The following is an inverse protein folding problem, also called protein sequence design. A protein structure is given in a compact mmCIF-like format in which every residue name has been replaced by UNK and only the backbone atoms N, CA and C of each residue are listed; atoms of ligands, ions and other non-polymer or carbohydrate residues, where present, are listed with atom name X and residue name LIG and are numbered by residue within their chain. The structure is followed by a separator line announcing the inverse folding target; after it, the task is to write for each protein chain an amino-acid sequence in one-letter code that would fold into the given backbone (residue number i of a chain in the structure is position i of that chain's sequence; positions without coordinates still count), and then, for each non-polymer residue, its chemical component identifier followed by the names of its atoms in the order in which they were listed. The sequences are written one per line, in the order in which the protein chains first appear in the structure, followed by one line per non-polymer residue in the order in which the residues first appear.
data_IF_041639508305
#
_entry.id   IF_041639508305
#
_cell.length_a   1.000
_cell.length_b   1.000
_cell.length_c   1.000
_cell.angle_alpha   90.00
_cell.angle_beta   90.00
_cell.angle_gamma   90.00
#
_symmetry.space_group_name_H-M   'P 1'
#
loop_
_entity.id
_entity.type
_entity.pdbx_description
1 polymer ?
#
# COMPACT_ATOMS: atom_id res chain seq x y z
N UNK A 1 18.64 -2.46 17.95
CA UNK A 1 17.53 -2.83 16.54
C UNK A 1 17.55 -4.57 16.09
N UNK A 2 18.29 -5.15 16.36
CA UNK A 2 18.45 -6.77 16.23
C UNK A 2 17.06 -7.15 17.45
N UNK A 3 17.35 -7.13 18.54
CA UNK A 3 16.24 -7.04 19.37
C UNK A 3 14.83 -6.67 18.91
N UNK A 4 14.72 -5.35 18.36
CA UNK A 4 13.54 -5.20 18.32
C UNK A 4 12.46 -5.73 17.02
N UNK A 5 13.52 -6.06 16.20
CA UNK A 5 13.01 -6.64 15.32
C UNK A 5 12.86 -8.44 15.09
N UNK A 6 13.83 -8.96 16.07
CA UNK A 6 13.35 -10.65 16.81
C UNK A 6 12.05 -10.47 17.27
N UNK A 7 11.75 -9.42 18.66
CA UNK A 7 10.50 -9.71 19.33
C UNK A 7 8.71 -9.31 18.30
N UNK A 8 9.26 -7.96 17.39
CA UNK A 8 8.31 -8.41 16.32
C UNK A 8 8.39 -9.24 15.43
N UNK A 9 9.20 -10.22 15.05
CA UNK A 9 9.17 -11.05 14.13
C UNK A 9 9.11 -12.63 15.34
N UNK A 10 9.18 -12.77 16.43
CA UNK A 10 8.89 -13.72 17.30
C UNK A 10 7.27 -14.19 17.95
N UNK A 11 6.73 -12.74 17.64
CA UNK A 11 4.98 -13.12 18.51
C UNK A 11 4.03 -12.77 17.58
N UNK A 12 3.13 -14.00 16.92
CA UNK A 12 1.86 -13.27 16.56
C UNK A 12 1.28 -13.21 17.70
N UNK A 13 1.91 -12.21 18.36
CA UNK A 13 0.87 -11.70 19.72
C UNK A 13 0.10 -10.54 19.10
N UNK A 14 -1.30 -10.41 19.74
CA UNK A 14 -2.29 -9.68 19.63
C UNK A 14 -1.83 -8.27 19.87
N UNK A 15 -0.62 -8.12 20.63
CA UNK A 15 -0.02 -6.94 20.88
C UNK A 15 1.03 -6.51 19.54
N UNK A 16 1.81 -7.47 19.24
CA UNK A 16 2.45 -7.13 17.90
C UNK A 16 1.29 -6.41 17.00
N UNK A 17 0.28 -7.03 16.91
CA UNK A 17 -0.48 -7.00 15.49
C UNK A 17 -0.68 -5.53 15.60
N UNK A 18 -1.79 -5.25 17.74
CA UNK A 18 -1.46 -3.66 17.72
C UNK A 18 -0.74 -2.42 17.66
N UNK A 19 0.64 -2.82 18.00
CA UNK A 19 1.59 -2.02 17.68
C UNK A 19 1.79 -1.52 15.73
N UNK A 20 1.86 -2.58 15.37
CA UNK A 20 2.27 -2.50 13.71
C UNK A 20 0.85 -1.59 13.25
N UNK A 21 -0.74 -1.79 14.16
CA UNK A 21 -1.38 -1.61 13.05
C UNK A 21 -1.34 0.37 13.43
N UNK A 22 -0.94 1.05 14.78
CA UNK A 22 -0.56 2.28 15.10
C UNK A 22 0.55 2.53 14.34
N UNK A 23 1.21 1.93 13.73
CA UNK A 23 2.40 2.25 13.16
C UNK A 23 2.09 2.67 11.71
N UNK A 24 1.37 1.80 11.24
CA UNK A 24 1.04 1.68 9.68
C UNK A 24 0.12 2.68 9.36
N UNK A 25 -0.85 2.98 10.48
CA UNK A 25 -2.33 4.07 10.47
C UNK A 25 -1.26 5.17 10.38
N UNK A 26 -0.57 5.63 11.17
CA UNK A 26 0.04 7.00 11.35
C UNK A 26 1.36 7.23 10.16
N UNK A 27 1.45 6.04 9.47
CA UNK A 27 3.19 6.29 8.15
C UNK A 27 1.55 6.27 6.96
N UNK A 28 0.60 5.99 6.91
CA UNK A 28 -0.21 5.89 5.84
C UNK A 28 -0.72 7.13 5.68
N UNK A 29 -1.32 7.83 6.94
CA UNK A 29 -2.15 9.21 7.15
C UNK A 29 -0.85 10.01 6.34
N UNK A 30 0.50 9.98 6.92
CA UNK A 30 1.14 11.55 6.59
C UNK A 30 1.77 10.52 4.88
N UNK A 31 1.86 9.82 4.78
CA UNK A 31 1.99 9.14 3.14
C UNK A 31 1.26 9.96 2.25
N UNK A 32 -0.33 9.70 2.60
CA UNK A 32 -1.34 10.19 1.36
C UNK A 32 -1.21 12.69 1.41
N UNK A 33 -0.95 12.92 3.02
CA UNK A 33 -0.62 14.28 3.00
C UNK A 33 1.02 14.27 2.37
N UNK A 34 1.49 13.88 2.34
CA UNK A 34 2.76 14.37 1.90
C UNK A 34 2.82 13.80 0.42
N UNK A 35 2.61 12.97 -0.20
CA UNK A 35 2.46 12.40 -1.44
C UNK A 35 1.27 13.64 -2.15
N UNK A 36 0.19 13.89 -1.76
CA UNK A 36 -0.22 15.35 -2.34
C UNK A 36 0.74 16.38 -2.35
N UNK A 37 1.04 17.01 -1.15
CA UNK A 37 1.82 17.79 -1.04
C UNK A 37 3.38 17.78 -2.33
N UNK A 38 3.77 16.72 -2.54
CA UNK A 38 4.42 16.18 -3.74
C UNK A 38 4.49 16.82 -4.49
N UNK A 39 2.73 16.78 -5.12
CA UNK A 39 2.32 16.81 -6.42
C UNK A 39 2.04 18.60 -6.70
N UNK A 40 3.08 19.24 -6.05
CA UNK A 40 3.04 20.95 -5.65
C UNK A 40 4.55 21.43 -5.70
N UNK A 41 5.33 20.45 -5.81
CA UNK A 41 6.66 20.20 -6.45
C UNK A 41 7.58 20.15 -7.34
N UNK A 42 8.28 20.07 -7.73
CA UNK A 42 9.48 19.44 -8.92
C UNK A 42 9.19 18.15 -9.58
N UNK A 43 9.04 17.42 -8.51
CA UNK A 43 9.13 16.03 -8.88
C UNK A 43 7.54 15.47 -9.89
N UNK A 44 8.17 14.38 -10.65
CA UNK A 44 6.85 14.23 -11.11
C UNK A 44 6.70 12.19 -10.31
N UNK A 45 5.27 11.84 -11.15
CA UNK A 45 4.84 11.00 -10.12
C UNK A 45 5.81 9.88 -10.40
N UNK A 46 6.31 9.78 -11.45
CA UNK A 46 7.28 8.37 -11.76
C UNK A 46 9.06 9.15 -10.80
N UNK A 47 9.14 10.18 -10.64
CA UNK A 47 10.30 10.30 -9.97
C UNK A 47 10.38 10.15 -8.61
N UNK A 48 9.05 10.50 -8.16
CA UNK A 48 8.67 10.22 -6.54
C UNK A 48 8.74 8.52 -6.81
N UNK A 49 7.97 7.87 -7.23
CA UNK A 49 8.07 6.28 -7.45
C UNK A 49 9.72 5.33 -7.34
N UNK A 50 10.19 6.43 -8.05
CA UNK A 50 11.74 6.09 -8.53
C UNK A 50 12.23 6.06 -7.03
N UNK A 51 12.55 7.25 -6.06
CA UNK A 51 13.10 7.79 -5.17
C UNK A 51 12.35 6.99 -4.18
N UNK A 52 11.25 6.47 -4.15
CA UNK A 52 10.74 5.48 -3.06
C UNK A 52 11.38 3.94 -3.15
N UNK A 53 11.04 3.18 -4.71
CA UNK A 53 12.38 2.50 -4.76
C UNK A 53 13.39 2.19 -4.29
N UNK A 54 14.45 3.59 -4.85
CA UNK A 54 15.73 3.60 -4.49
C UNK A 54 16.15 3.30 -2.81
N UNK A 55 14.90 4.31 -2.06
CA UNK A 55 15.16 4.32 -0.85
C UNK A 55 14.71 3.31 -0.41
N UNK A 56 13.84 2.55 -0.36
CA UNK A 56 13.28 0.89 0.56
C UNK A 56 14.93 -0.23 0.08
N UNK A 57 15.41 -0.01 -1.68
CA UNK A 57 16.34 -0.87 -2.11
C UNK A 57 17.46 -0.77 -1.19
N UNK A 58 18.55 0.65 -1.12
CA UNK A 58 19.23 0.66 -0.27
C UNK A 58 18.96 0.13 1.03
N UNK A 59 17.82 -0.03 1.88
CA UNK A 59 18.03 -1.28 3.18
C UNK A 59 17.80 -1.99 2.79
N UNK A 60 16.97 -2.70 2.25
CA UNK A 60 16.51 -3.65 1.87
C UNK A 60 17.49 -4.64 0.88
N UNK A 61 17.54 -4.42 -0.13
CA UNK A 61 18.52 -5.39 -0.60
C UNK A 61 19.90 -5.63 -0.47
N UNK A 62 20.77 -4.83 0.25
CA UNK A 62 21.93 -4.97 0.92
C UNK A 62 22.00 -6.21 2.40
N UNK A 63 20.39 -5.64 3.15
CA UNK A 63 20.49 -6.78 4.30
C UNK A 63 19.31 -8.08 3.30
N UNK A 64 19.19 -8.24 2.44
CA UNK A 64 18.54 -9.53 2.12
C UNK A 64 19.90 -10.25 1.27
N UNK A 65 20.54 -9.66 0.75
CA UNK A 65 22.19 -10.12 -0.50
C UNK A 65 22.22 -10.90 1.10
N UNK A 66 23.21 -10.23 2.34
CA UNK A 66 24.08 -11.15 3.43
C UNK A 66 22.98 -12.05 4.11
N UNK A 67 21.92 -11.56 4.51
CA UNK A 67 20.81 -13.01 4.61
C UNK A 67 20.96 -14.24 4.45
N UNK A 68 20.63 -13.85 2.54
CA UNK A 68 20.50 -14.85 1.76
C UNK A 68 22.07 -15.74 1.55
N UNK A 69 23.05 -14.75 1.68
CA UNK A 69 24.10 -15.62 1.63
C UNK A 69 24.61 -16.46 2.89
N UNK A 70 24.05 -15.98 3.98
CA UNK A 70 24.16 -16.56 5.36
C UNK A 70 23.54 -18.09 5.42
N UNK A 71 22.38 -18.07 4.66
CA UNK A 71 21.04 -19.17 4.67
C UNK A 71 22.40 -19.98 3.68
N UNK A 72 22.48 -19.78 2.62
CA UNK A 72 23.42 -20.58 1.64
C UNK A 72 24.56 -21.30 2.26
N UNK A 73 25.23 -20.68 3.10
CA UNK A 73 26.10 -21.24 3.74
C UNK A 73 25.64 -22.32 4.81
N UNK A 74 24.68 -22.25 5.14
CA UNK A 74 23.79 -23.06 6.00
C UNK A 74 23.39 -24.34 5.15
N UNK A 75 23.30 -24.53 4.00
CA UNK A 75 22.66 -25.64 2.94
C UNK A 75 21.42 -25.17 2.47
N UNK A 76 20.99 -24.09 3.11
CA UNK A 76 19.69 -23.69 2.45
C UNK A 76 19.62 -23.45 0.71
N UNK A 77 18.95 -23.66 0.22
CA UNK A 77 18.94 -22.99 -0.67
C UNK A 77 17.49 -22.40 -1.03
N UNK A 78 17.56 -20.83 -1.01
CA UNK A 78 16.26 -20.30 -0.99
C UNK A 78 16.36 -18.54 -1.34
N UNK A 79 15.41 -18.55 -2.22
CA UNK A 79 15.26 -17.36 -2.80
C UNK A 79 15.86 -17.20 -4.29
N UNK A 80 15.33 -15.95 -5.17
CA UNK A 80 15.51 -15.30 -6.55
C UNK A 80 16.37 -14.57 -6.51
N UNK A 81 16.25 -13.47 -7.74
CA UNK A 81 17.11 -12.48 -8.13
C UNK A 81 18.21 -12.34 -7.56
N UNK A 82 19.26 -13.45 -8.07
CA UNK A 82 20.86 -13.84 -7.52
C UNK A 82 21.36 -13.66 -6.12
N UNK A 83 19.80 -14.55 -5.12
CA UNK A 83 19.49 -14.07 -3.68
C UNK A 83 19.66 -12.69 -3.13
N UNK A 84 18.82 -11.92 -4.18
CA UNK A 84 18.44 -10.57 -3.36
C UNK A 84 16.97 -10.30 -3.24
N UNK A 85 16.29 -11.78 -3.76
CA UNK A 85 14.81 -11.95 -3.06
C UNK A 85 14.71 -13.35 -2.31
N UNK A 86 13.94 -13.16 -1.13
CA UNK A 86 13.93 -14.71 -0.05
C UNK A 86 13.13 -15.39 -0.82
N UNK A 87 12.62 -14.62 -1.56
CA UNK A 87 11.19 -15.33 -2.67
C UNK A 87 11.47 -16.04 -3.41
N UNK A 88 10.61 -17.56 -3.87
CA UNK A 88 10.60 -18.02 -5.06
C UNK A 88 10.34 -17.23 -6.31
N UNK A 89 11.05 -17.11 -7.50
CA UNK A 89 10.74 -15.79 -8.41
C UNK A 89 9.47 -15.71 -8.46
N UNK A 90 8.32 -16.67 -8.75
CA UNK A 90 7.12 -16.85 -9.08
C UNK A 90 6.15 -15.47 -8.30
N UNK A 91 6.55 -16.07 -6.91
CA UNK A 91 6.14 -15.24 -5.71
C UNK A 91 6.18 -14.01 -5.39
N UNK A 92 7.34 -13.34 -5.48
CA UNK A 92 8.46 -11.98 -6.05
C UNK A 92 8.46 -11.43 -7.04
N UNK A 93 7.53 -12.08 -8.59
CA UNK A 93 6.84 -11.43 -9.36
C UNK A 93 5.39 -10.84 -8.94
N UNK A 94 4.85 -11.81 -8.73
CA UNK A 94 3.46 -10.87 -8.91
C UNK A 94 3.20 -10.38 -7.31
N UNK A 95 4.00 -10.72 -6.58
CA UNK A 95 3.64 -9.88 -5.26
C UNK A 95 4.52 -8.45 -5.46
N UNK A 96 5.18 -8.89 -6.14
CA UNK A 96 6.16 -7.60 -6.68
C UNK A 96 5.42 -6.76 -7.95
N UNK A 97 4.89 -7.38 -8.54
CA UNK A 97 4.42 -6.44 -9.50
C UNK A 97 2.70 -5.92 -8.60
N UNK A 98 2.53 -6.30 -7.88
CA UNK A 98 0.60 -5.90 -7.38
C UNK A 98 1.16 -4.61 -6.36
N UNK A 99 2.06 -5.40 -5.10
CA UNK A 99 2.25 -4.68 -4.45
C UNK A 99 3.66 -3.72 -4.41
N UNK A 100 4.00 -3.91 -5.49
CA UNK A 100 5.76 -3.04 -5.31
C UNK A 100 5.25 -1.71 -6.63
N UNK A 101 5.23 -2.58 -7.58
CA UNK A 101 5.22 -1.52 -9.08
C UNK A 101 3.81 -0.69 -9.79
N UNK A 102 3.24 -1.44 -9.75
CA UNK A 102 1.60 -0.93 -9.98
C UNK A 102 1.22 -0.55 -9.29
N UNK A 103 1.33 -0.41 -8.02
CA UNK A 103 0.75 0.15 -6.37
C UNK A 103 1.10 1.42 -6.67
N UNK A 104 2.82 1.61 -6.73
CA UNK A 104 3.09 2.85 -6.53
C UNK A 104 2.89 3.47 -8.04
N UNK A 105 3.25 3.04 -9.04
CA UNK A 105 2.34 3.77 -9.77
C UNK A 105 1.43 5.03 -9.89
N UNK A 106 0.47 3.36 -10.11
CA UNK A 106 -1.21 4.38 -9.65
C UNK A 106 -1.66 5.18 -8.71
N UNK A 107 -0.77 5.14 -7.11
CA UNK A 107 -1.18 5.90 -6.50
C UNK A 107 -0.42 7.43 -6.08
N UNK A 108 0.76 7.53 -6.82
CA UNK A 108 1.72 8.72 -6.90
C UNK A 108 0.68 9.31 -8.01
N UNK A 109 0.89 8.54 -9.13
CA UNK A 109 0.18 9.26 -10.08
C UNK A 109 -1.12 9.92 -10.37
N UNK A 110 -2.22 9.55 -9.05
CA UNK A 110 -3.18 9.00 -8.71
C UNK A 110 -3.72 10.82 -8.10
N UNK A 111 -2.37 10.73 -7.03
CA UNK A 111 -2.20 12.34 -6.84
C UNK A 111 -2.04 13.72 -7.17
N UNK A 112 -1.73 13.32 -8.33
CA UNK A 112 -1.25 14.63 -9.50
C UNK A 112 -2.68 14.83 -10.48
N UNK A 113 -4.06 14.28 -10.19
CA UNK A 113 -4.96 14.70 -11.06
C UNK A 113 -5.86 15.07 -9.72
N UNK A 114 -6.09 13.93 -8.56
CA UNK A 114 -7.05 14.22 -7.97
C UNK A 114 -6.56 14.82 -6.56
N UNK A 115 -7.63 15.59 -5.22
CA UNK A 115 -7.20 16.05 -3.86
C UNK A 115 -6.70 14.89 -3.03
N UNK A 116 -6.26 15.23 -1.99
CA UNK A 116 -5.72 13.98 -0.81
C UNK A 116 -7.11 13.62 0.05
N UNK A 117 -8.18 14.23 -0.42
CA UNK A 117 -9.34 13.62 0.21
C UNK A 117 -9.84 12.73 -0.20
N UNK A 118 -9.74 12.68 -1.89
CA UNK A 118 -10.40 11.47 -2.39
C UNK A 118 -9.53 10.65 -2.54
N UNK A 119 -7.93 10.82 -2.78
CA UNK A 119 -7.06 9.79 -2.30
C UNK A 119 -7.27 9.12 -0.92
N UNK A 120 -7.68 9.84 -0.07
CA UNK A 120 -8.20 9.02 1.38
C UNK A 120 -9.35 8.23 1.53
N UNK A 121 -10.43 8.42 0.49
CA UNK A 121 -11.25 7.34 0.59
C UNK A 121 -11.22 6.34 -0.28
N UNK A 122 -11.06 6.68 -1.69
CA UNK A 122 -10.68 5.95 -2.81
C UNK A 122 -9.62 4.25 -2.58
N UNK A 123 -8.70 5.10 -1.58
CA UNK A 123 -7.26 3.89 -1.81
C UNK A 123 -7.22 3.29 -0.58
N UNK A 124 -7.39 3.86 0.60
CA UNK A 124 -7.28 3.05 2.09
C UNK A 124 -8.59 2.61 1.99
N UNK A 125 -9.91 3.65 1.99
CA UNK A 125 -11.00 3.36 2.42
C UNK A 125 -11.59 2.09 1.81
N UNK A 126 -11.53 2.14 0.14
CA UNK A 126 -12.02 1.00 -0.18
C UNK A 126 -11.11 -0.59 -0.47
N UNK A 127 -10.41 -0.20 0.60
CA UNK A 127 -9.21 -1.85 0.53
C UNK A 127 -10.16 -2.53 1.08
N UNK A 128 -10.76 -2.59 2.20
CA UNK A 128 -11.36 -3.79 2.84
C UNK A 128 -12.58 -4.74 1.93
N UNK A 129 -13.14 -3.74 1.21
CA UNK A 129 -14.31 -4.37 -0.51
C UNK A 129 -13.03 -5.15 -1.26
N UNK A 130 -12.21 -4.74 -1.88
CA UNK A 130 -11.20 -5.09 -2.61
C UNK A 130 -10.74 -6.26 -2.35
N UNK A 131 -10.53 -6.51 -0.90
CA UNK A 131 -9.79 -7.60 -0.24
C UNK A 131 -10.94 -8.59 0.11
N UNK A 132 -11.65 -7.70 0.59
CA UNK A 132 -12.81 -9.06 0.88
C UNK A 132 -13.27 -10.07 -0.30
N UNK A 133 -13.46 -9.15 -1.45
CA UNK A 133 -14.09 -9.30 -3.06
C UNK A 133 -12.46 -10.63 -3.32
N UNK A 134 -11.48 -10.27 -3.01
CA UNK A 134 -9.90 -11.39 -3.75
C UNK A 134 -10.36 -12.39 -2.65
N UNK A 135 -10.41 -12.04 -0.92
CA UNK A 135 -10.32 -13.35 -0.64
C UNK A 135 -11.69 -14.83 -0.50
N UNK A 136 -12.54 -13.80 -1.11
CA UNK A 136 -13.76 -14.99 -1.60
C UNK A 136 -12.85 -15.76 -2.51
N UNK A 137 -12.45 -15.45 -3.71
CA UNK A 137 -11.95 -15.91 -4.70
C UNK A 137 -11.02 -16.42 -4.58
N UNK A 138 -9.82 -15.77 -4.08
CA UNK A 138 -8.37 -16.35 -3.76
C UNK A 138 -8.09 -17.28 -2.40
N UNK A 139 -9.10 -17.44 -1.11
CA UNK A 139 -8.91 -18.08 -0.08
C UNK A 139 -10.23 -18.71 0.42
N UNK A 140 -11.11 -18.42 -1.14
CA UNK A 140 -12.38 -19.72 -0.66
C UNK A 140 -13.50 -19.05 0.56
N UNK A 141 -13.23 -17.58 1.30
CA UNK A 141 -13.72 -17.25 2.28
C UNK A 141 -14.97 -17.34 1.63
N UNK A 142 -16.05 -17.06 2.85
CA UNK A 142 -17.61 -16.75 2.79
C UNK A 142 -17.81 -15.94 3.39
N UNK A 143 -18.42 -14.45 1.99
CA UNK A 143 -19.05 -13.33 2.64
C UNK A 143 -20.66 -13.65 3.47
N UNK A 144 -20.92 -13.16 4.76
CA UNK A 144 -21.38 -13.38 5.92
C UNK A 144 -22.83 -11.88 5.93
N UNK A 145 -23.93 -11.92 5.97
CA UNK A 145 -24.75 -10.80 5.74
C UNK A 145 -24.18 -9.45 6.30
N UNK A 146 -24.22 -9.16 7.33
CA UNK A 146 -23.47 -7.61 8.06
C UNK A 146 -21.93 -7.20 6.99
N UNK A 147 -21.56 -8.18 6.46
CA UNK A 147 -20.54 -8.38 5.70
C UNK A 147 -20.43 -7.60 3.96
N UNK A 148 -21.89 -7.94 4.05
CA UNK A 148 -22.17 -7.41 2.86
C UNK A 148 -22.85 -6.21 3.11
N UNK A 149 -23.88 -6.10 3.87
CA UNK A 149 -23.86 -4.49 4.24
C UNK A 149 -23.14 -3.70 4.13
N UNK A 150 -21.81 -3.72 4.85
CA UNK A 150 -20.66 -2.85 5.23
C UNK A 150 -19.92 -2.87 3.25
N UNK A 151 -20.16 -3.38 2.81
CA UNK A 151 -19.03 -3.27 1.53
C UNK A 151 -20.09 -2.92 0.65
N UNK A 152 -21.70 -2.85 0.81
CA UNK A 152 -22.70 -2.26 0.17
C UNK A 152 -22.31 -0.58 0.46
N UNK A 153 -22.14 -0.28 1.67
CA UNK A 153 -21.62 1.14 2.27
C UNK A 153 -20.53 1.71 1.90
N UNK A 154 -19.43 0.66 1.49
CA UNK A 154 -18.37 1.46 0.89
C UNK A 154 -18.47 1.58 -0.25
N UNK A 155 -18.92 0.48 -0.77
CA UNK A 155 -19.53 1.25 -2.64
C UNK A 155 -20.19 2.30 -2.63
N UNK A 156 -20.94 2.42 -1.88
CA UNK A 156 -21.68 4.08 -2.10
C UNK A 156 -21.14 5.44 -1.64
N UNK A 157 -20.19 4.34 -0.73
CA UNK A 157 -19.08 6.07 -0.45
C UNK A 157 -18.30 6.22 -1.35
N UNK A 158 -17.39 5.68 -2.07
CA UNK A 158 -16.66 5.49 -3.00
C UNK A 158 -17.67 6.16 -4.33
N UNK A 159 -18.62 5.70 -4.81
CA UNK A 159 -19.67 6.19 -5.60
C UNK A 159 -19.85 7.48 -5.11
N UNK A 160 -20.23 8.41 -4.23
CA UNK A 160 -20.70 9.30 -4.17
C UNK A 160 -19.28 10.24 -4.29
N UNK A 161 -18.20 9.91 -3.59
CA UNK A 161 -16.78 10.44 -3.94
C UNK A 161 -16.40 10.79 -5.40
N UNK A 162 -16.25 9.45 -5.90
CA UNK A 162 -15.64 9.51 -7.71
C UNK A 162 -17.22 9.80 -8.24
N UNK A 163 -18.49 9.69 -7.66
CA UNK A 163 -19.18 9.59 -9.59
C UNK A 163 -19.59 10.96 -9.18
N UNK A 164 -19.18 11.91 -8.35
CA UNK A 164 -19.50 13.17 -8.74
C UNK A 164 -18.19 14.08 -9.97
N UNK A 165 -16.85 13.55 -9.60
CA UNK A 165 -15.66 14.09 -10.58
C UNK A 165 -15.95 13.14 -11.73
N UNK A 166 -16.57 12.08 -12.17
CA UNK A 166 -16.87 10.93 -13.36
C UNK A 166 -17.87 12.13 -13.95
N UNK A 167 -19.06 12.78 -13.42
CA UNK A 167 -19.82 13.68 -14.03
C UNK A 167 -19.53 14.76 -14.53
N UNK A 168 -18.81 15.77 -13.73
CA UNK A 168 -17.49 16.33 -14.36
C UNK A 168 -16.35 16.31 -15.35
N UNK A 169 -16.36 14.81 -15.44
CA UNK A 169 -15.92 14.17 -16.79
C UNK A 169 -15.82 15.10 -18.25
N UNK A 170 -17.25 14.82 -18.03
CA UNK A 170 -17.67 15.46 -19.34
C UNK A 170 -17.65 16.86 -19.72
N UNK A 171 -17.45 17.41 -18.60
CA UNK A 171 -17.13 19.01 -18.94
C UNK A 171 -15.79 19.36 -18.70
N UNK A 172 -14.61 18.15 -19.10
CA UNK A 172 -13.43 18.52 -19.72
C UNK A 172 -12.58 18.60 -17.89
N UNK A 173 -12.81 17.81 -17.08
CA UNK A 173 -12.23 17.68 -15.54
C UNK A 173 -11.20 16.71 -15.78
N UNK A 174 -10.67 16.68 -14.91
CA UNK A 174 -9.36 15.29 -14.90
C UNK A 174 -9.57 15.07 -13.72
N UNK A 175 -9.99 15.00 -12.61
CA UNK A 175 -10.02 14.61 -11.11
C UNK A 175 -10.42 13.16 -11.45
N UNK A 176 -11.21 12.81 -12.36
CA UNK A 176 -11.96 11.05 -12.07
C UNK A 176 -10.43 10.19 -12.47
N UNK A 177 -9.72 10.80 -13.07
CA UNK A 177 -8.39 9.62 -13.81
C UNK A 177 -7.82 9.51 -12.57
N UNK A 178 -7.60 10.38 -11.74
CA UNK A 178 -6.91 9.90 -10.13
C UNK A 178 -7.79 9.23 -9.57
N UNK A 179 -9.24 9.45 -9.56
CA UNK A 179 -10.21 8.73 -8.73
C UNK A 179 -10.06 7.15 -9.36
N UNK A 180 -10.19 7.05 -10.71
CA UNK A 180 -9.68 5.31 -11.07
C UNK A 180 -8.18 4.85 -10.85
N UNK A 181 -7.32 5.76 -10.79
CA UNK A 181 -5.94 5.72 -10.54
C UNK A 181 -5.85 5.07 -9.17
N UNK A 182 -6.32 5.42 -8.00
CA UNK A 182 -6.80 5.07 -6.64
C UNK A 182 -7.52 4.32 -6.48
N UNK A 183 -8.62 3.90 -7.27
CA UNK A 183 -9.20 2.65 -7.14
C UNK A 183 -8.25 1.43 -7.19
N UNK A 184 -7.50 1.60 -8.54
CA UNK A 184 -6.53 0.71 -9.15
C UNK A 184 -5.38 0.50 -8.30
N UNK A 185 -5.10 1.05 -7.60
CA UNK A 185 -3.51 1.29 -6.46
C UNK A 185 -4.51 -0.08 -5.17
N UNK A 186 -5.37 0.58 -4.49
CA UNK A 186 -6.56 -0.42 -3.65
C UNK A 186 -6.60 -1.61 -3.93
N UNK A 187 -6.93 -1.48 -5.10
CA UNK A 187 -7.07 -3.28 -6.14
C UNK A 187 -5.47 -4.11 -6.11
N UNK A 188 -4.45 -3.55 -6.57
CA UNK A 188 -3.25 -3.86 -6.13
C UNK A 188 -2.22 -3.94 -5.38
N UNK A 189 -2.82 -3.16 -4.03
CA UNK A 189 -2.23 -3.32 -2.53
C UNK A 189 -3.34 -4.84 -1.91
N UNK A 190 -4.38 -4.60 -2.08
CA UNK A 190 -5.47 -5.67 -1.84
C UNK A 190 -4.90 -7.13 -2.35
N UNK A 191 -4.55 -7.12 -3.77
CA UNK A 191 -4.27 -7.92 -3.73
C UNK A 191 -2.74 -8.85 -3.26
N UNK A 192 -1.99 -7.81 -3.47
CA UNK A 192 -0.67 -8.07 -2.42
C UNK A 192 -0.84 -8.47 -1.05
N UNK A 193 -1.87 -8.07 -0.47
CA UNK A 193 -2.35 -8.28 1.36
C UNK A 193 -2.93 -9.82 1.30
N UNK A 194 -3.97 -10.17 0.20
CA UNK A 194 -4.65 -11.55 -0.58
C UNK A 194 -3.62 -12.92 -0.77
N UNK A 195 -2.89 -12.39 -1.06
CA UNK A 195 -1.48 -13.14 -1.93
C UNK A 195 -0.39 -13.35 -0.78
N UNK A 196 0.16 -12.67 0.56
CA UNK A 196 0.32 -12.39 1.25
C UNK A 196 -0.13 -13.44 2.23
N UNK A 197 -1.43 -13.81 2.49
CA UNK A 197 -1.78 -14.34 3.33
C UNK A 197 -1.93 -15.57 2.82
N UNK A 198 -2.30 -15.74 1.65
CA UNK A 198 -2.32 -17.21 0.38
C UNK A 198 -1.10 -17.91 0.99
N UNK A 199 -0.26 -17.24 0.72
CA UNK A 199 1.23 -18.07 0.42
C UNK A 199 2.39 -18.04 2.10
N UNK A 200 1.59 -17.49 3.51
CA UNK A 200 2.50 -17.22 4.67
C UNK A 200 3.38 -16.31 4.35
N UNK A 201 3.40 -15.43 3.93
CA UNK A 201 4.69 -14.65 3.43
C UNK A 201 4.91 -14.16 5.09
N UNK A 202 6.50 -14.01 5.28
CA UNK A 202 7.07 -13.52 6.53
C UNK A 202 7.38 -12.01 6.31
N UNK A 203 6.92 -10.99 7.42
CA UNK A 203 6.81 -9.17 6.68
C UNK A 203 7.91 -9.11 6.10
N UNK A 204 8.94 -9.34 6.58
CA UNK A 204 10.35 -8.78 6.20
C UNK A 204 10.91 -9.36 4.55
N UNK A 205 10.63 -10.48 4.55
CA UNK A 205 11.01 -11.16 3.24
C UNK A 205 9.75 -10.38 2.58
N UNK A 206 8.38 -10.78 2.49
CA UNK A 206 7.70 -9.96 1.69
C UNK A 206 8.13 -8.92 1.34
N UNK A 207 8.04 -7.74 2.39
CA UNK A 207 8.71 -6.50 1.71
C UNK A 207 9.68 -6.35 1.27
N UNK A 208 10.65 -7.36 1.57
CA UNK A 208 11.76 -6.95 0.22
C UNK A 208 11.85 -7.85 -0.74
N UNK A 209 10.63 -8.59 -1.32
CA UNK A 209 10.75 -9.45 -2.38
C UNK A 209 9.47 -8.29 -3.46
N UNK A 210 8.58 -7.86 -2.64
CA UNK A 210 8.14 -6.68 -3.48
C UNK A 210 9.23 -5.31 -4.10
N UNK A 211 10.12 -5.15 -2.84
CA UNK A 211 11.08 -4.21 -3.46
C UNK A 211 12.55 -4.79 -4.31
N UNK A 212 12.60 -6.08 -4.40
CA UNK A 212 13.73 -6.25 -5.02
C UNK A 212 12.95 -6.54 -6.80
N UNK A 213 11.79 -6.75 -6.65
CA UNK A 213 10.98 -6.41 -7.90
C UNK A 213 11.01 -5.28 -8.78
N UNK A 214 10.38 -4.35 -7.94
CA UNK A 214 10.21 -3.03 -8.17
C UNK A 214 11.38 -2.80 -8.42
N UNK A 215 12.76 -2.80 -7.88
CA UNK A 215 13.95 -2.33 -8.20
C UNK A 215 14.50 -2.96 -9.62
N UNK A 216 14.61 -4.20 -9.83
CA UNK A 216 15.11 -4.48 -10.99
C UNK A 216 13.73 -4.35 -11.99
N UNK A 217 12.78 -4.11 -12.00
CA UNK A 217 11.55 -4.09 -13.03
C UNK A 217 11.31 -3.02 -13.16
N UNK A 218 11.19 -2.27 -12.68
CA UNK A 218 10.70 -0.19 -13.00
C UNK A 218 12.54 0.46 -13.19
N UNK A 219 13.26 0.39 -12.17
CA UNK A 219 14.87 1.34 -12.13
C UNK A 219 14.93 1.31 -13.65
N UNK A 220 15.79 0.33 -14.27
CA UNK A 220 16.44 0.34 -15.42
C UNK A 220 15.51 0.74 -16.51
N UNK A 221 14.34 0.10 -16.34
CA UNK A 221 13.28 0.58 -17.51
C UNK A 221 13.20 2.10 -17.34
N UNK A 222 12.42 2.79 -16.34
CA UNK A 222 12.30 4.15 -16.13
C UNK A 222 13.52 4.38 -16.46
N UNK A 223 15.12 4.71 -16.04
CA UNK A 223 16.37 5.67 -16.22
C UNK A 223 16.61 5.11 -17.46
N UNK A 224 15.96 4.09 -18.28
CA UNK A 224 16.07 3.94 -20.23
C UNK A 224 15.37 4.94 -20.59
N UNK A 225 13.94 4.91 -20.76
CA UNK A 225 12.90 5.54 -21.04
C UNK A 225 12.80 6.97 -20.57
N UNK A 226 13.76 7.12 -19.72
CA UNK A 226 14.10 8.92 -19.39
C UNK A 226 15.49 9.09 -20.45
N UNK A 227 16.13 8.70 -20.44
CA UNK A 227 17.64 8.31 -21.37
C UNK A 227 17.56 8.79 -22.76
N UNK A 228 16.10 8.24 -23.13
CA UNK A 228 15.71 8.15 -24.33
C UNK A 228 14.70 9.12 -24.87
N UNK A 229 14.34 9.54 -23.89
CA UNK A 229 13.33 11.23 -24.18
C UNK A 229 11.70 10.97 -24.03
N UNK A 230 11.67 9.11 -24.00
CA UNK A 230 10.38 8.94 -23.92
C UNK A 230 9.26 9.06 -22.80
N UNK A 231 9.99 9.53 -21.34
CA UNK A 231 9.13 9.69 -19.93
C UNK A 231 9.89 11.34 -19.82
N UNK A 232 9.02 12.16 -19.25
CA UNK A 232 9.58 13.69 -19.36
C UNK A 232 10.36 12.83 -17.78
N UNK A 233 11.08 13.72 -16.98
CA UNK A 233 11.64 13.41 -15.70
C UNK A 233 12.35 15.05 -15.17
N UNK A 234 12.06 15.51 -13.81
CA UNK A 234 12.67 16.40 -13.42
C UNK A 234 13.58 15.82 -12.26
N UNK A 235 14.02 14.59 -12.37
CA UNK A 235 14.80 13.75 -11.48
C UNK A 235 16.36 14.87 -11.22
N UNK A 236 16.66 15.20 -12.78
CA UNK A 236 18.22 15.78 -12.53
C UNK A 236 18.22 17.23 -12.25
N UNK A 237 17.19 17.95 -12.39
CA UNK A 237 16.80 19.58 -12.41
C UNK A 237 16.17 19.65 -10.80
N UNK A 238 15.33 18.91 -10.24
CA UNK A 238 14.89 19.13 -8.66
C UNK A 238 16.03 18.87 -7.51
N UNK A 239 15.65 20.03 -6.78
CA UNK A 239 16.86 19.70 -5.57
C UNK A 239 17.05 18.21 -5.20
N UNK A 240 18.30 18.02 -4.75
CA UNK A 240 18.68 16.53 -4.19
C UNK A 240 18.38 16.32 -2.65
N UNK A 241 18.11 17.61 -1.97
CA UNK A 241 17.31 17.46 -0.64
C UNK A 241 15.62 16.79 -0.57
N UNK A 242 14.77 17.22 -1.59
CA UNK A 242 13.72 16.60 -2.12
C UNK A 242 13.97 15.34 -2.62
N UNK A 243 14.79 14.47 -3.91
CA UNK A 243 14.89 13.62 -3.76
C UNK A 243 15.40 12.57 -2.52
N UNK A 244 16.10 12.67 -1.70
CA UNK A 244 16.40 12.56 -0.59
C UNK A 244 15.29 12.27 0.28
N UNK A 245 14.56 13.51 0.64
CA UNK A 245 13.39 13.25 2.09
C UNK A 245 12.53 12.69 1.07
N UNK A 246 12.24 12.12 -0.40
CA UNK A 246 11.20 11.46 -1.00
C UNK A 246 11.63 9.77 -0.72
N UNK A 247 13.38 9.48 -0.92
CA UNK A 247 13.54 8.55 -0.83
C UNK A 247 13.43 7.66 0.79
N UNK A 248 13.86 8.97 1.90
CA UNK A 248 13.93 8.22 2.98
C UNK A 248 12.70 8.01 3.59
N UNK A 249 11.34 9.21 3.42
CA UNK A 249 9.85 9.15 3.99
C UNK A 249 9.49 7.68 2.91
N UNK A 250 9.34 8.48 1.92
CA UNK A 250 8.30 6.76 1.21
C UNK A 250 8.98 5.74 0.75
N UNK A 251 10.69 5.80 0.65
CA UNK A 251 10.96 4.26 0.72
C UNK A 251 11.44 3.65 2.23
N UNK A 252 11.90 4.43 2.73
CA UNK A 252 12.25 3.65 4.12
C UNK A 252 11.05 3.75 5.32
N UNK A 253 10.23 4.64 5.58
CA UNK A 253 8.99 4.83 6.11
C UNK A 253 7.89 4.00 5.20
N UNK A 254 7.62 4.50 4.48
CA UNK A 254 6.06 4.46 4.04
C UNK A 254 6.45 2.68 3.18
N UNK A 255 7.48 2.76 2.94
CA UNK A 255 7.98 0.92 2.46
C UNK A 255 8.15 -0.09 3.25
N UNK A 256 9.19 0.35 4.26
CA UNK A 256 10.34 -0.77 4.31
C UNK A 256 9.73 -0.87 6.19
N UNK A 257 9.23 0.50 6.78
CA UNK A 257 8.65 0.45 8.45
C UNK A 257 7.08 -0.21 8.23
N UNK A 258 6.38 0.47 7.34
CA UNK A 258 4.83 0.46 7.22
C UNK A 258 4.63 -0.76 6.47
N UNK A 259 5.14 -1.55 5.62
CA UNK A 259 5.30 -2.11 4.65
C UNK A 259 5.90 -3.67 5.56
N UNK A 260 6.62 -3.90 6.20
CA UNK A 260 6.86 -4.59 7.44
C UNK A 260 5.57 -5.11 8.43
N UNK A 261 4.98 -3.35 8.99
CA UNK A 261 4.27 -3.55 9.98
C UNK A 261 2.77 -4.18 9.82
N UNK A 262 2.90 -3.52 8.74
CA UNK A 262 1.23 -3.83 7.75
C UNK A 262 1.59 -5.44 7.66
N UNK A 263 2.52 -6.03 7.02
CA UNK A 263 2.46 -7.32 6.80
C UNK A 263 2.34 -8.24 8.36
N UNK A 264 2.67 -7.83 8.97
CA UNK A 264 2.42 -8.48 10.66
C UNK A 264 1.33 -7.95 11.14
N UNK A 265 0.53 -6.81 10.72
CA UNK A 265 -1.24 -7.02 10.89
C UNK A 265 -1.43 -7.97 10.14
N UNK A 266 -1.47 -8.66 8.80
CA UNK A 266 -2.16 -9.61 8.36
C UNK A 266 -1.48 -10.81 8.60
N UNK A 267 -0.63 -11.23 9.40
CA UNK A 267 -0.22 -12.43 10.19
C UNK A 267 -1.29 -12.59 11.24
N UNK A 268 -0.95 -11.21 12.44
CA UNK A 268 -1.79 -11.42 13.04
C UNK A 268 -3.65 -11.28 13.25
N UNK A 269 -4.19 -10.93 12.29
CA UNK A 269 -5.54 -10.84 12.45
C UNK A 269 -6.24 -11.44 10.93
N UNK A 270 -4.89 -11.64 10.02
CA UNK A 270 -5.82 -11.68 8.38
C UNK A 270 -5.80 -10.69 7.91
N UNK A 271 -5.64 -10.72 6.42
CA UNK A 271 -5.89 -9.76 5.74
C UNK A 271 -7.04 -8.38 5.53
N UNK A 272 -8.33 -9.21 5.71
CA UNK A 272 -9.41 -8.32 6.10
C UNK A 272 -9.72 -7.41 7.09
N UNK A 273 -9.38 -8.37 8.05
CA UNK A 273 -9.26 -7.61 9.84
C UNK A 273 -8.10 -6.12 9.58
N UNK A 274 -7.17 -6.58 9.06
CA UNK A 274 -5.53 -5.76 9.23
C UNK A 274 -6.24 -4.60 8.35
N UNK A 275 -7.49 -4.79 6.58
CA UNK A 275 -7.81 -3.65 6.44
C UNK A 275 -8.53 -2.90 6.94
N UNK A 276 -9.60 -3.82 7.61
CA UNK A 276 -10.32 -3.05 8.73
C UNK A 276 -9.63 -1.77 10.02
N UNK A 277 -8.68 -2.61 10.21
CA UNK A 277 -7.69 -1.96 11.14
C UNK A 277 -7.18 -0.67 10.60
N UNK A 278 -7.27 -0.59 8.92
CA UNK A 278 -6.57 0.98 8.29
C UNK A 278 -7.84 1.49 8.17
N UNK A 279 -8.59 1.41 8.60
CA UNK A 279 -10.02 2.86 8.58
C UNK A 279 -9.66 3.94 9.05
N UNK A 280 -9.50 3.78 10.10
CA UNK A 280 -8.96 6.04 10.83
C UNK A 280 -8.08 6.21 9.56
N UNK A 281 -7.63 5.52 9.29
CA UNK A 281 -6.45 6.34 7.87
C UNK A 281 -7.24 7.20 7.05
N UNK A 282 -8.53 7.35 6.24
CA UNK A 282 -9.14 7.98 5.45
C UNK A 282 -10.14 9.44 6.45
N UNK A 283 -9.91 9.15 7.15
CA UNK A 283 -10.39 10.18 8.30
C UNK A 283 -9.37 11.56 8.79
N UNK A 284 -8.30 10.43 9.16
CA UNK A 284 -7.31 11.72 9.65
C UNK A 284 -6.61 12.24 8.34
N UNK A 285 -6.24 11.39 7.25
CA UNK A 285 -5.46 11.74 6.37
C UNK A 285 -6.56 12.92 5.46
N UNK A 286 -8.13 12.86 5.51
CA UNK A 286 -8.87 14.16 4.88
C UNK A 286 -8.40 15.48 6.21
N UNK A 287 -8.52 15.32 7.16
CA UNK A 287 -8.33 16.34 8.13
C UNK A 287 -7.21 16.60 8.24
N UNK A 288 -5.96 15.80 8.00
CA UNK A 288 -4.92 16.57 7.89
C UNK A 288 -4.41 17.27 6.80
N UNK A 289 -5.04 16.94 5.77
CA UNK A 289 -5.19 17.44 4.11
C UNK A 289 -5.54 18.66 4.15
N UNK A 290 -6.75 18.60 5.22
CA UNK A 290 -7.18 20.50 5.30
C UNK A 290 -6.37 21.08 5.76
N UNK A 291 -6.31 20.72 7.13
CA UNK A 291 -5.01 21.61 8.16
C UNK A 291 -3.80 21.80 7.02
N UNK A 292 -3.22 20.99 6.86
CA UNK A 292 -2.05 21.17 6.30
C UNK A 292 -1.63 21.81 4.72
N UNK A 293 -2.42 21.49 3.86
CA UNK A 293 -2.50 21.31 2.31
C UNK A 293 -3.82 22.60 2.31
N UNK A 294 -4.45 22.97 2.76
CA UNK A 294 -5.29 23.75 3.32
C UNK A 294 -6.68 23.15 1.81
N UNK A 295 -7.13 22.37 1.36
CA UNK A 295 -7.97 21.56 0.48
C UNK A 295 -9.07 21.30 1.43
N UNK A 296 -10.06 22.01 1.04
CA UNK A 296 -11.36 21.83 1.26
C UNK A 296 -12.26 20.66 1.67
N UNK A 297 -13.08 20.28 2.57
CA UNK A 297 -13.58 19.03 2.43
C UNK A 297 -15.24 19.53 1.60
N UNK A 298 -15.07 18.53 0.72
CA UNK A 298 -16.71 18.68 0.23
C UNK A 298 -17.95 18.32 0.82
N UNK A 299 -18.98 17.88 0.91
CA UNK A 299 -19.88 17.54 1.23
C UNK A 299 -20.08 15.92 0.98
N UNK A 300 -19.69 16.16 -0.19
CA UNK A 300 -19.09 14.64 -1.09
C UNK A 300 -18.43 13.72 -0.33
N UNK A 301 -17.13 14.46 0.23
CA UNK A 301 -16.10 13.57 0.69
C UNK A 301 -16.69 13.56 1.82
N UNK A 302 -17.32 14.28 2.73
CA UNK A 302 -17.22 13.71 4.00
C UNK A 302 -18.30 12.49 4.70
N UNK A 303 -19.62 12.77 3.52
CA UNK A 303 -20.43 11.81 3.71
C UNK A 303 -20.10 10.51 2.91
N UNK A 304 -18.94 10.57 1.92
CA UNK A 304 -18.57 9.48 1.44
C UNK A 304 -17.72 8.52 2.85
N UNK A 305 -16.64 9.61 3.27
CA UNK A 305 -15.97 8.90 4.24
C UNK A 305 -16.95 8.52 5.55
N UNK A 306 -17.79 8.88 5.86
CA UNK A 306 -19.09 8.59 6.58
C UNK A 306 -18.95 7.18 6.63
N UNK A 307 -19.62 7.07 4.93
CA UNK A 307 -20.25 6.05 4.75
C UNK A 307 -19.37 4.35 4.74
N UNK A 308 -18.39 5.18 4.28
CA UNK A 308 -16.71 4.41 4.54
C UNK A 308 -16.26 4.24 5.52
N UNK A 309 -16.71 4.07 6.58
CA UNK A 309 -15.75 4.35 8.14
C UNK A 309 -17.12 3.41 8.89
N UNK A 310 -18.74 3.64 8.22
CA UNK A 310 -19.33 2.98 9.22
C UNK A 310 -19.55 1.50 8.29
N UNK A 311 -19.49 1.49 6.98
CA UNK A 311 -19.39 0.23 5.95
C UNK A 311 -18.15 -0.77 6.69
N UNK A 312 -17.20 -0.02 7.14
CA UNK A 312 -15.94 -1.14 7.68
C UNK A 312 -15.81 -1.62 8.78
N UNK A 313 -16.79 -0.38 9.96
CA UNK A 313 -17.39 -1.24 11.53
C UNK A 313 -18.38 -2.00 11.18
N UNK A 314 -19.09 -2.36 10.57
CA UNK A 314 -19.87 -3.40 9.80
C UNK A 314 -19.54 -4.94 9.79
N UNK A 315 -18.37 -4.37 8.49
CA UNK A 315 -17.75 -5.58 8.18
C UNK A 315 -16.29 -6.24 9.38
N UNK A 316 -16.20 -5.46 10.35
CA UNK A 316 -15.16 -5.81 11.65
C UNK A 316 -16.54 -6.81 12.34
N UNK A 317 -17.38 -6.58 12.69
CA UNK A 317 -18.15 -6.87 13.48
C UNK A 317 -18.70 -8.30 12.80
N UNK A 318 -18.53 -9.03 11.39
CA UNK A 318 -19.04 -10.22 11.03
C UNK A 318 -17.97 -11.01 11.01
N UNK A 319 -16.56 -10.63 11.23
CA UNK A 319 -15.41 -11.38 11.06
C UNK A 319 -14.99 -12.52 12.44
N UNK A 320 -15.65 -13.28 12.52
CA UNK A 320 -16.13 -14.80 13.30
C UNK A 320 -14.55 -14.99 13.36
N UNK A 321 -13.50 -15.21 14.49
CA UNK A 321 -12.33 -15.64 14.28
C UNK A 321 -12.06 -16.98 13.51
N UNK A 322 -10.98 -17.01 12.28
CA UNK A 322 -11.27 -17.97 11.71
C UNK A 322 -9.83 -18.76 12.54
N UNK A 323 -10.27 -20.01 13.49
CA UNK A 323 -9.52 -20.71 14.04
C UNK A 323 -9.48 -21.53 13.10
N UNK A 324 -8.32 -21.81 12.84
CA UNK A 324 -7.37 -22.61 12.04
C UNK A 324 -7.65 -23.65 12.53
N UNK A 325 -8.35 -24.79 11.66
CA UNK A 325 -8.65 -26.34 12.32
C UNK A 325 -7.24 -26.94 11.57
N UNK A 326 -6.15 -26.96 12.61
CA UNK A 326 -5.22 -27.93 12.74
C UNK A 326 -5.53 -29.03 11.86
N UNK A 327 -5.31 -29.09 10.65
CA UNK A 327 -5.11 -30.54 9.88
C UNK A 327 -4.29 -31.49 10.53
N UNK A 328 -5.24 -32.33 11.46
CA UNK A 328 -4.21 -33.49 11.97
C UNK A 328 -3.87 -34.29 10.84
#
# INVERSE_FOLDING_TARGET
MHTFMKQLLSGSSRRSGLWAAVVTVSIWTAFIIIARASARHQLLPLDITWARIMGASAVLLPWSWWNMRQQRRNGIQAGSFWGLSPLPWRITVITGFFGGFCYAVFAYSGFFFAPAAHGSVLMPGSLPLWTSLLAVFILGERLHGYRVIGLAMIICGDLLVGGSSLLHAFDGGTVWIGDVLFMCASFCWSTYSVLSRRYQLEPVYATTAITCFAFFGFVPAYLLLCAFGVLPTHLWSAPWTEVLWQAAFQGVGSVVISGISFTVMIRAFGPVRSTMLTSLVPGLSALGAMLVLGEPLSWQVILGLSLVTVGIVFGVQSAKPSVLKAAA
#
